data_IF_594092554588
#
_entry.id   IF_594092554588
#
_cell.length_a   1.000
_cell.length_b   1.000
_cell.length_c   1.000
_cell.angle_alpha   90.00
_cell.angle_beta   90.00
_cell.angle_gamma   90.00
#
_symmetry.space_group_name_H-M   'P 1'
#
loop_
_entity.id
_entity.type
_entity.pdbx_description
1 polymer ?
#
# COMPACT_ATOMS: atom_id res chain seq x y z
N UNK A 1 20.10 -0.38 -12.67
CA UNK A 1 18.70 -0.40 -12.04
C UNK A 1 17.83 -1.56 -11.51
N UNK A 2 18.32 -1.74 -10.70
CA UNK A 2 17.15 -2.80 -9.04
C UNK A 2 15.79 -2.05 -9.21
N UNK A 3 14.85 -3.08 -10.17
CA UNK A 3 13.47 -3.19 -10.42
C UNK A 3 12.75 -3.07 -8.90
N UNK A 4 11.62 -1.91 -9.04
CA UNK A 4 10.76 -1.94 -7.59
C UNK A 4 10.18 -3.48 -7.30
N UNK A 5 10.53 -3.76 -6.02
CA UNK A 5 10.12 -4.64 -5.43
C UNK A 5 9.07 -4.45 -4.22
N UNK A 6 7.99 -5.53 -4.16
CA UNK A 6 7.01 -5.69 -3.07
C UNK A 6 7.55 -6.22 -1.95
N UNK A 7 8.27 -5.71 -1.43
CA UNK A 7 8.96 -6.42 -0.35
C UNK A 7 8.15 -6.05 1.05
N UNK A 8 8.61 -6.36 1.93
CA UNK A 8 7.94 -5.97 3.63
C UNK A 8 7.31 -4.65 3.59
N UNK A 9 8.16 -3.52 3.57
CA UNK A 9 8.10 -1.92 4.01
C UNK A 9 6.97 -1.88 2.49
N UNK A 10 7.11 -1.98 1.27
CA UNK A 10 6.02 -1.66 0.54
C UNK A 10 5.15 -2.03 0.82
N UNK A 11 4.57 -3.75 1.20
CA UNK A 11 3.48 -4.19 1.73
C UNK A 11 2.84 -3.72 2.98
N UNK A 12 3.64 -3.50 3.63
CA UNK A 12 3.28 -2.69 5.07
C UNK A 12 2.46 -0.86 4.48
N UNK A 13 3.37 -0.27 3.70
CA UNK A 13 2.92 1.05 2.94
C UNK A 13 1.85 0.80 2.44
N UNK A 14 1.85 -0.11 1.26
CA UNK A 14 0.11 -0.24 0.73
C UNK A 14 -0.81 -0.74 1.66
N UNK A 15 -0.61 -1.40 2.75
CA UNK A 15 -1.68 -1.86 3.76
C UNK A 15 -1.74 -0.51 4.52
N UNK A 16 -1.62 -0.07 5.13
CA UNK A 16 -1.58 1.65 5.65
C UNK A 16 -2.45 2.44 4.93
N UNK A 17 -2.00 2.03 3.76
CA UNK A 17 -2.86 3.05 3.12
C UNK A 17 -4.56 2.59 2.66
N UNK A 18 -4.44 1.56 2.57
CA UNK A 18 -5.50 0.99 2.40
C UNK A 18 -6.58 0.56 3.47
N UNK A 19 -5.70 0.68 4.53
CA UNK A 19 -6.65 1.24 5.73
C UNK A 19 -6.76 2.13 6.71
N UNK A 20 -6.53 2.90 6.06
CA UNK A 20 -5.91 4.26 6.53
C UNK A 20 -7.66 5.06 7.08
N UNK A 21 -8.89 4.69 6.22
CA UNK A 21 -10.28 4.64 6.97
C UNK A 21 -10.60 3.87 7.86
N UNK A 22 -9.70 3.14 8.66
CA UNK A 22 -10.30 1.84 8.98
C UNK A 22 -10.25 2.05 10.67
N UNK A 23 -11.40 2.12 11.65
CA UNK A 23 -11.72 2.52 12.43
C UNK A 23 -10.70 1.48 13.99
N UNK A 24 -10.21 0.40 13.56
CA UNK A 24 -9.89 -0.67 14.33
C UNK A 24 -8.82 -0.24 14.79
N UNK A 25 -8.97 0.07 16.08
CA UNK A 25 -7.81 0.92 16.78
C UNK A 25 -6.97 -0.57 17.57
N UNK A 26 -7.44 -1.23 17.10
CA UNK A 26 -6.08 -3.04 17.81
C UNK A 26 -5.48 -3.23 16.40
N UNK A 27 -6.15 -3.35 14.98
CA UNK A 27 -5.76 -2.95 14.27
C UNK A 27 -4.08 -2.23 13.82
N UNK A 28 -4.54 -0.58 13.85
CA UNK A 28 -4.10 0.26 14.01
C UNK A 28 -2.34 0.16 15.01
N UNK A 29 -2.52 -0.24 16.41
CA UNK A 29 -1.69 -0.40 16.92
C UNK A 29 -0.47 -1.49 16.44
N UNK A 30 -0.70 -2.95 16.00
CA UNK A 30 -0.49 -3.45 15.26
C UNK A 30 0.60 -3.00 14.23
N UNK A 31 -0.13 -2.30 12.85
CA UNK A 31 0.64 -1.74 11.76
C UNK A 31 1.96 -0.97 12.56
N UNK A 32 1.46 -0.04 13.65
CA UNK A 32 2.74 0.88 14.10
C UNK A 32 3.98 -0.33 14.50
N UNK A 33 3.60 -1.10 15.21
CA UNK A 33 4.39 -1.92 16.09
C UNK A 33 5.49 -2.92 14.48
N UNK A 34 4.89 -3.26 13.45
CA UNK A 34 5.26 -3.57 12.37
C UNK A 34 6.54 -2.95 11.29
N UNK A 35 5.75 -1.60 11.41
CA UNK A 35 6.45 -0.40 11.13
C UNK A 35 7.49 0.12 11.63
N UNK A 36 7.36 -0.22 13.04
CA UNK A 36 8.54 0.07 14.12
C UNK A 36 9.92 -0.62 13.33
N UNK A 37 9.48 -2.01 13.33
CA UNK A 37 10.16 -3.34 13.28
C UNK A 37 10.99 -2.94 11.90
N UNK A 38 10.56 -2.45 11.05
CA UNK A 38 11.15 -2.25 9.71
C UNK A 38 11.69 -0.93 9.72
N UNK A 39 11.84 -0.80 10.49
CA UNK A 39 12.55 0.93 11.00
C UNK A 39 11.80 2.01 10.01
N UNK A 40 10.22 1.79 9.94
CA UNK A 40 9.68 2.98 9.62
C UNK A 40 9.76 4.16 10.16
N UNK A 41 9.40 5.81 9.98
CA UNK A 41 9.61 7.03 10.52
C UNK A 41 8.59 7.36 10.62
N UNK A 42 7.52 7.67 11.93
CA UNK A 42 6.25 8.22 11.60
C UNK A 42 6.42 8.87 10.44
N UNK A 43 6.81 9.62 10.28
CA UNK A 43 6.29 10.72 8.52
C UNK A 43 6.24 9.66 7.65
N UNK A 44 6.67 8.41 7.77
CA UNK A 44 6.77 7.27 6.33
C UNK A 44 5.82 6.41 6.48
N UNK A 45 5.00 6.63 8.14
CA UNK A 45 3.71 6.12 8.17
C UNK A 45 2.36 7.21 8.23
N UNK A 46 2.51 8.12 8.33
CA UNK A 46 1.74 9.32 7.88
C UNK A 46 1.64 9.22 6.57
N UNK A 47 2.69 9.45 5.79
CA UNK A 47 2.61 9.42 4.04
C UNK A 47 1.94 8.13 3.76
N UNK A 48 2.19 7.19 4.36
CA UNK A 48 1.24 6.21 3.74
C UNK A 48 -0.36 5.95 3.77
N UNK A 49 -0.44 6.24 5.23
CA UNK A 49 -1.73 6.57 5.38
C UNK A 49 -2.73 7.42 4.77
N UNK A 50 -1.79 8.90 4.62
CA UNK A 50 -2.35 9.80 3.51
C UNK A 50 -2.37 9.34 2.12
N UNK A 51 -2.07 8.23 1.78
CA UNK A 51 -1.83 7.58 0.27
C UNK A 51 -0.88 7.85 -0.43
N UNK A 52 0.51 8.20 -0.55
CA UNK A 52 1.14 8.64 -0.31
C UNK A 52 2.31 7.90 0.20
N UNK A 53 3.87 8.44 -0.71
CA UNK A 53 4.92 7.71 0.08
C UNK A 53 6.23 9.05 -0.92
N UNK A 54 7.53 8.97 -0.02
CA UNK A 54 8.37 10.00 -0.63
C UNK A 54 9.28 9.41 -1.35
N UNK A 55 9.29 7.48 -1.62
CA UNK A 55 9.40 6.94 -2.95
C UNK A 55 8.36 7.29 -4.06
N UNK A 56 9.56 7.22 -4.78
CA UNK A 56 8.01 7.94 -6.23
C UNK A 56 7.48 6.57 -6.33
N UNK A 57 8.69 5.53 -6.70
CA UNK A 57 7.60 4.02 -7.08
C UNK A 57 6.77 3.33 -6.18
N UNK A 58 6.98 3.44 -5.00
CA UNK A 58 6.14 3.20 -3.15
C UNK A 58 4.54 4.13 -3.94
N UNK A 59 5.07 5.76 -3.78
CA UNK A 59 3.53 6.20 -4.55
C UNK A 59 2.70 5.71 -5.35
N UNK A 60 3.43 5.34 -6.40
CA UNK A 60 2.76 4.74 -7.51
C UNK A 60 2.21 3.54 -7.08
N UNK A 61 2.86 2.38 -6.48
CA UNK A 61 2.44 1.42 -6.03
C UNK A 61 0.86 1.65 -5.17
N UNK A 62 1.37 2.65 -4.29
CA UNK A 62 0.51 3.15 -3.05
C UNK A 62 -1.24 3.54 -3.88
N UNK A 63 -1.08 4.61 -5.41
CA UNK A 63 -1.85 4.92 -5.49
C UNK A 63 -2.43 3.96 -6.49
N UNK A 64 -2.18 3.08 -6.95
CA UNK A 64 -2.47 1.59 -7.94
C UNK A 64 -3.46 0.90 -6.63
N UNK A 65 -2.76 0.39 -5.50
CA UNK A 65 -3.50 0.07 -4.21
C UNK A 65 -5.42 0.83 -4.17
N UNK A 66 -4.90 1.96 -4.11
CA UNK A 66 -5.85 2.50 -3.85
C UNK A 66 -7.64 2.65 -5.07
N UNK A 67 -6.67 2.74 -6.15
CA UNK A 67 -7.62 2.84 -7.42
C UNK A 67 -7.51 2.01 -8.16
N UNK A 68 -7.75 0.57 -8.29
CA UNK A 68 -7.29 -0.57 -9.29
C UNK A 68 -7.69 -0.26 -10.54
N UNK A 69 -7.44 0.65 -11.53
CA UNK A 69 -7.21 1.06 -12.49
C UNK A 69 -6.77 1.19 -13.82
N UNK A 70 -6.90 0.98 -15.17
CA UNK A 70 -5.74 0.71 -16.27
C UNK A 70 -5.20 2.06 -16.29
N UNK A 71 -5.47 3.22 -15.88
CA UNK A 71 -5.12 4.48 -16.00
C UNK A 71 -4.13 4.58 -14.71
N UNK A 72 -4.48 3.96 -13.72
CA UNK A 72 -3.22 3.87 -12.34
C UNK A 72 -2.08 3.00 -12.64
N UNK A 73 -3.00 1.64 -13.30
CA UNK A 73 -1.84 0.73 -13.94
C UNK A 73 -1.03 1.66 -14.90
N UNK A 74 -1.15 2.13 -16.15
CA UNK A 74 0.21 2.70 -16.67
C UNK A 74 0.46 3.45 -16.28
N UNK A 75 0.37 4.11 -15.22
CA UNK A 75 0.94 4.88 -14.53
C UNK A 75 2.15 4.65 -13.92
N UNK A 76 1.88 3.28 -13.20
CA UNK A 76 2.98 2.25 -12.52
C UNK A 76 3.71 1.88 -13.54
N UNK A 77 3.65 1.24 -14.47
CA UNK A 77 4.31 0.57 -15.32
C UNK A 77 5.14 1.80 -15.37
N UNK A 78 4.93 2.65 -16.20
CA UNK A 78 5.68 4.35 -16.55
C UNK A 78 6.48 4.52 -15.85
N UNK A 79 6.25 4.05 -14.08
CA UNK A 79 7.63 4.57 -13.07
C UNK A 79 7.89 2.93 -13.14
N UNK A 80 8.30 2.01 -13.52
CA UNK A 80 9.08 1.14 -13.99
C UNK A 80 8.70 0.02 -12.83
N UNK A 81 7.27 -0.05 -12.26
CA UNK A 81 6.85 -0.98 -11.98
C UNK A 81 6.44 -2.60 -12.92
N UNK A 82 7.00 -3.34 -12.22
CA UNK A 82 6.73 -4.33 -13.43
C UNK A 82 5.76 -4.82 -13.36
N UNK A 83 4.95 -5.49 -14.22
CA UNK A 83 3.15 -6.18 -14.36
C UNK A 83 2.79 -7.32 -13.81
N UNK A 84 3.67 -8.21 -12.95
CA UNK A 84 3.25 -8.62 -12.05
C UNK A 84 3.70 -7.89 -10.72
N UNK A 85 4.27 -7.14 -10.16
CA UNK A 85 4.24 -6.23 -9.53
C UNK A 85 2.52 -5.56 -9.07
N UNK A 86 2.48 -5.09 -10.36
CA UNK A 86 1.34 -4.15 -10.46
C UNK A 86 0.16 -5.09 -10.17
N UNK A 87 0.08 -6.63 -10.91
CA UNK A 87 -0.88 -7.50 -10.43
C UNK A 87 -1.27 -7.73 -8.81
N UNK A 88 -0.13 -8.24 -8.22
CA UNK A 88 0.48 -8.28 -7.06
C UNK A 88 0.01 -7.65 -6.13
N UNK A 89 0.09 -6.20 -6.23
CA UNK A 89 -0.24 -4.97 -5.74
C UNK A 89 -2.11 -5.29 -5.54
N UNK A 90 -2.99 -5.43 -7.00
CA UNK A 90 -3.85 -5.38 -7.54
C UNK A 90 -4.73 -6.23 -6.57
N UNK A 91 -4.50 -7.84 -6.75
CA UNK A 91 -4.41 -8.71 -5.60
C UNK A 91 -4.91 -8.31 -4.23
N UNK A 92 -3.55 -7.65 -3.62
CA UNK A 92 -3.80 -7.03 -2.44
C UNK A 92 -5.25 -6.44 -2.09
N UNK A 93 -5.16 -5.05 -3.22
CA UNK A 93 -5.81 -4.51 -2.48
C UNK A 93 -7.03 -4.87 -2.50
N UNK A 94 -7.84 -5.89 -3.56
CA UNK A 94 -8.88 -6.87 -3.83
C UNK A 94 -9.19 -7.45 -2.29
N UNK A 95 -8.32 -8.06 -1.77
CA UNK A 95 -8.68 -8.63 -0.48
C UNK A 95 -8.94 -7.62 0.00
N UNK A 96 -8.08 -6.98 0.48
CA UNK A 96 -8.42 -5.46 1.83
C UNK A 96 -10.51 -4.85 1.42
N UNK A 97 -10.55 -4.81 0.59
CA UNK A 97 -11.74 -4.31 0.02
C UNK A 97 -12.81 -5.73 0.51
N UNK A 98 -12.59 -7.05 -0.01
CA UNK A 98 -13.27 -8.62 0.51
C UNK A 98 -13.83 -7.95 2.11
N UNK A 99 -12.47 -7.99 2.97
CA UNK A 99 -12.03 -7.69 4.17
C UNK A 99 -13.40 -6.65 4.90
N UNK A 100 -13.03 -5.61 4.27
CA UNK A 100 -13.85 -4.31 4.73
C UNK A 100 -15.33 -4.44 4.49
N UNK A 101 -15.85 -5.04 3.60
CA UNK A 101 -16.98 -5.45 2.96
C UNK A 101 -17.66 -6.48 4.16
N UNK A 102 -16.89 -7.66 4.50
CA UNK A 102 -16.99 -8.82 5.74
C UNK A 102 -17.40 -8.04 7.10
N UNK A 103 -16.52 -7.22 7.17
CA UNK A 103 -16.77 -6.42 8.58
C UNK A 103 -17.70 -5.10 8.59
N UNK A 104 -18.85 -4.98 7.71
CA UNK A 104 -19.60 -4.16 7.84
C UNK A 104 -21.19 -5.13 7.56
N UNK A 105 -21.02 -6.52 7.78
CA UNK A 105 -22.30 -6.84 7.58
C UNK A 105 -22.69 -7.43 8.98
#
# INVERSE_FOLDING_TARGET
MTGFKLDARARLSIELALTAASGDSVFIRQQEKDAKALGMTGAEIDMARSGSSFDFQLSRAIALALATNDERRARATRAGLGAQVCADIEKMAISYMDRSLLKSA
#
